data_IF_658236560982
#
_entry.id   IF_658236560982
#
_cell.length_a   1.000
_cell.length_b   1.000
_cell.length_c   1.000
_cell.angle_alpha   90.00
_cell.angle_beta   90.00
_cell.angle_gamma   90.00
#
_symmetry.space_group_name_H-M   'P 1'
#
loop_
_entity.id
_entity.type
_entity.pdbx_description
1 polymer ?
#
# COMPACT_ATOMS: atom_id res chain seq x y z
N UNK A 1 35.06 21.43 18.98
CA UNK A 1 34.22 22.06 18.07
C UNK A 1 33.93 21.03 16.98
N UNK A 2 32.84 21.03 16.83
CA UNK A 2 32.00 19.56 16.51
C UNK A 2 31.75 20.12 14.83
N UNK A 3 32.02 18.80 13.86
CA UNK A 3 32.14 18.94 12.86
C UNK A 3 31.53 17.74 12.20
N UNK A 4 30.58 16.33 13.05
CA UNK A 4 30.26 15.19 12.90
C UNK A 4 28.83 15.33 12.86
N UNK A 5 27.67 16.60 12.71
CA UNK A 5 26.43 16.57 12.82
C UNK A 5 25.79 16.83 11.70
N UNK A 6 26.79 17.22 10.71
CA UNK A 6 25.85 17.72 9.11
C UNK A 6 25.78 16.68 8.19
N UNK A 7 26.18 15.32 8.28
CA UNK A 7 26.00 14.47 7.56
C UNK A 7 24.98 13.96 7.99
N UNK A 8 23.85 14.15 9.38
CA UNK A 8 22.83 12.97 9.53
C UNK A 8 21.81 13.90 8.43
N UNK A 9 21.22 14.90 8.50
CA UNK A 9 20.28 15.58 7.92
C UNK A 9 20.39 15.36 6.64
N UNK A 10 21.20 14.58 5.68
CA UNK A 10 20.82 14.30 3.97
C UNK A 10 19.84 12.62 3.90
N UNK A 11 20.20 11.81 4.80
CA UNK A 11 19.54 10.63 5.04
C UNK A 11 18.35 10.65 5.02
N UNK A 12 17.75 11.27 6.00
CA UNK A 12 16.17 11.40 6.06
C UNK A 12 15.40 12.23 5.15
N UNK A 13 16.35 13.05 4.80
CA UNK A 13 15.38 13.77 3.01
C UNK A 13 15.34 12.72 1.74
N UNK A 14 15.63 11.60 1.76
CA UNK A 14 15.16 10.60 0.72
C UNK A 14 14.15 9.83 1.23
N UNK A 15 13.92 9.50 2.40
CA UNK A 15 13.00 9.08 2.93
C UNK A 15 11.33 10.13 3.09
N UNK A 16 11.73 11.19 3.05
CA UNK A 16 11.28 12.20 2.66
C UNK A 16 10.62 11.98 1.10
N UNK A 17 10.61 10.92 0.56
CA UNK A 17 10.03 11.09 -0.71
C UNK A 17 8.95 11.69 -0.72
N UNK A 18 8.27 12.85 -0.66
CA UNK A 18 7.17 13.78 -0.73
C UNK A 18 6.29 13.00 -1.15
N UNK A 19 5.30 12.33 -0.68
CA UNK A 19 4.21 11.40 -1.08
C UNK A 19 3.77 12.57 -1.72
N UNK A 20 3.51 12.77 -3.07
CA UNK A 20 3.06 13.37 -3.97
C UNK A 20 1.23 12.75 -3.72
N UNK A 21 0.87 13.73 -2.56
CA UNK A 21 -0.50 13.39 -2.22
C UNK A 21 -1.61 13.96 -3.31
N UNK A 22 -1.81 12.23 -3.90
CA UNK A 22 -2.09 12.63 -5.37
C UNK A 22 -3.86 13.09 -4.98
N UNK A 23 -4.07 14.12 -4.93
CA UNK A 23 -5.19 14.95 -4.65
C UNK A 23 -6.74 14.00 -4.79
N UNK A 24 -6.36 12.81 -5.56
CA UNK A 24 -7.50 11.56 -5.86
C UNK A 24 -7.09 10.46 -4.75
N UNK A 25 -5.75 10.73 -4.10
CA UNK A 25 -5.69 9.69 -2.78
C UNK A 25 -6.64 8.61 -1.95
N UNK A 26 -7.69 10.14 -1.53
CA UNK A 26 -9.03 9.37 -0.92
C UNK A 26 -9.77 8.49 -1.31
N UNK A 27 -9.83 9.11 -2.68
CA UNK A 27 -11.02 8.22 -3.89
C UNK A 27 -10.17 6.79 -4.08
N UNK A 28 -9.19 6.58 -4.46
CA UNK A 28 -8.07 5.51 -4.66
C UNK A 28 -8.52 4.62 -3.73
N UNK A 29 -7.97 4.96 -2.19
CA UNK A 29 -8.11 4.50 -0.56
C UNK A 29 -9.94 4.03 -0.28
N UNK A 30 -10.54 4.41 -1.01
CA UNK A 30 -12.27 4.18 -0.57
C UNK A 30 -12.39 3.36 -1.56
N UNK A 31 -12.16 3.54 -2.68
CA UNK A 31 -12.58 2.13 -3.94
C UNK A 31 -11.61 0.84 -3.55
N UNK A 32 -10.26 0.77 -3.06
CA UNK A 32 -9.83 -0.27 -2.90
C UNK A 32 -10.13 -1.15 -1.65
N UNK A 33 -10.24 -0.06 -0.49
CA UNK A 33 -11.16 -0.51 0.39
C UNK A 33 -12.76 -1.06 0.57
N UNK A 34 -13.17 -0.97 -0.28
CA UNK A 34 -14.75 -1.17 -0.54
C UNK A 34 -14.43 -2.22 -1.43
N UNK A 35 -13.42 -2.54 -2.04
CA UNK A 35 -13.10 -4.36 -3.11
C UNK A 35 -12.62 -5.20 -2.04
N UNK A 36 -11.22 -4.82 -0.95
CA UNK A 36 -10.44 -5.30 0.25
C UNK A 36 -11.93 -5.70 1.02
N UNK A 37 -12.76 -5.42 1.49
CA UNK A 37 -13.64 -5.70 2.31
C UNK A 37 -14.78 -6.74 1.48
N UNK A 38 -15.24 -6.04 0.48
CA UNK A 38 -15.40 -7.15 -0.36
C UNK A 38 -14.85 -9.09 -0.32
N UNK A 39 -13.25 -9.11 -0.52
CA UNK A 39 -13.08 -9.64 -0.56
C UNK A 39 -12.65 -10.47 0.78
N UNK A 40 -13.74 -9.56 1.89
CA UNK A 40 -12.87 -10.55 3.47
C UNK A 40 -11.35 -10.11 3.60
N UNK A 41 -10.75 -9.62 2.61
CA UNK A 41 -9.70 -9.34 2.82
C UNK A 41 -8.98 -9.12 4.46
N UNK A 42 -7.98 -9.66 5.07
CA UNK A 42 -7.03 -9.04 6.33
C UNK A 42 -7.05 -7.37 6.63
N UNK A 43 -7.10 -6.61 7.75
CA UNK A 43 -6.51 -5.77 7.84
C UNK A 43 -5.21 -5.01 6.73
N UNK A 44 -3.99 -5.69 7.29
CA UNK A 44 -2.96 -6.24 6.81
C UNK A 44 -3.11 -5.78 5.25
N UNK A 45 -3.28 -6.68 4.69
CA UNK A 45 -3.81 -6.76 3.02
C UNK A 45 -4.19 -5.42 2.46
N UNK A 46 -4.99 -4.94 3.33
CA UNK A 46 -5.98 -3.99 2.76
C UNK A 46 -5.23 -2.59 2.65
N UNK A 47 -4.24 -2.41 3.67
CA UNK A 47 -3.36 -1.47 3.88
C UNK A 47 -1.96 -1.83 2.99
N UNK A 48 -1.61 -3.02 2.63
CA UNK A 48 -0.76 -3.50 1.73
C UNK A 48 -1.42 -2.85 0.15
N UNK A 49 -2.38 -3.14 -0.01
CA UNK A 49 -3.01 -2.91 -1.27
C UNK A 49 -3.21 -1.47 -1.41
N UNK A 50 -4.20 -0.78 -0.22
CA UNK A 50 -3.94 0.38 -0.61
C UNK A 50 -2.46 1.65 -1.01
N UNK A 51 -1.54 1.26 -0.17
CA UNK A 51 -0.53 1.90 -0.09
C UNK A 51 0.32 1.68 -1.48
N UNK A 52 0.29 0.66 -2.29
CA UNK A 52 0.26 0.37 -3.51
C UNK A 52 -0.49 0.61 -4.76
N UNK A 53 -1.46 1.10 -4.42
CA UNK A 53 -2.31 1.50 -5.11
C UNK A 53 -1.43 3.46 -5.24
N UNK A 54 -1.30 3.85 -4.02
CA UNK A 54 -1.37 5.20 -3.92
C UNK A 54 0.15 5.32 -4.33
N UNK A 55 0.85 4.50 -4.34
CA UNK A 55 2.22 4.30 -5.29
C UNK A 55 2.04 4.58 -6.74
N UNK A 56 0.56 4.06 -7.24
CA UNK A 56 0.75 3.36 -8.41
C UNK A 56 0.92 5.38 -9.51
N UNK A 57 1.36 5.59 -10.24
CA UNK A 57 1.90 6.79 -11.19
C UNK A 57 1.28 6.97 -12.43
N UNK A 58 -0.04 6.03 -12.57
CA UNK A 58 -1.07 6.11 -13.45
C UNK A 58 -2.27 6.93 -12.83
N UNK A 59 -3.26 6.81 -13.71
CA UNK A 59 -4.25 7.38 -13.28
C UNK A 59 -5.29 7.15 -12.44
N UNK A 60 -6.50 7.78 -12.13
CA UNK A 60 -7.33 7.36 -10.62
C UNK A 60 -7.67 6.02 -11.07
N UNK A 61 -8.00 5.22 -12.03
CA UNK A 61 -8.84 4.56 -12.86
C UNK A 61 -7.73 3.08 -13.05
N UNK A 62 -6.88 3.62 -13.30
CA UNK A 62 -5.27 2.72 -13.40
C UNK A 62 -4.93 2.33 -11.79
N UNK A 63 -4.51 3.07 -10.77
CA UNK A 63 -4.20 3.28 -9.60
C UNK A 63 -5.37 1.81 -8.61
N UNK A 64 -6.70 2.23 -8.83
CA UNK A 64 -7.67 1.96 -8.34
C UNK A 64 -7.28 0.20 -9.01
N UNK A 65 -8.04 0.05 -10.16
CA UNK A 65 -7.42 -1.34 -11.12
C UNK A 65 -6.04 -2.03 -10.60
N UNK A 66 -4.52 -1.26 -10.20
CA UNK A 66 -3.53 -2.28 -9.28
C UNK A 66 -3.96 -2.33 -8.00
N UNK A 67 -4.14 -1.13 -7.07
CA UNK A 67 -4.45 -1.46 -6.01
C UNK A 67 -6.00 -3.14 -5.63
N UNK A 68 -6.81 -3.04 -6.49
CA UNK A 68 -7.43 -4.32 -7.21
C UNK A 68 -6.63 -5.70 -6.56
N UNK A 69 -6.39 -5.43 -7.85
CA UNK A 69 -4.97 -6.48 -8.22
C UNK A 69 -4.18 -7.18 -7.17
N UNK A 70 -3.56 -5.95 -6.38
CA UNK A 70 -3.01 -6.17 -5.01
C UNK A 70 -3.91 -6.88 -4.10
N UNK A 71 -4.83 -6.55 -3.88
CA UNK A 71 -5.59 -6.84 -3.09
C UNK A 71 -5.68 -8.57 -3.21
N UNK A 72 -6.21 -8.79 -4.24
CA UNK A 72 -7.10 -10.14 -4.84
C UNK A 72 -5.06 -10.82 -4.49
N UNK A 73 -4.48 -10.48 -5.00
CA UNK A 73 -2.93 -11.53 -4.98
C UNK A 73 -2.95 -11.80 -3.34
N UNK A 74 -3.18 -10.63 -2.67
CA UNK A 74 -2.39 -11.05 -1.16
C UNK A 74 -3.40 -11.84 -0.63
N UNK A 75 -5.07 -11.71 -0.52
CA UNK A 75 -5.79 -12.54 -0.18
C UNK A 75 -5.74 -13.49 -0.63
N UNK A 76 -5.49 -13.98 -2.34
CA UNK A 76 -5.31 -14.73 -2.14
C UNK A 76 -4.01 -16.01 -1.82
N UNK A 77 -3.08 -15.54 -1.38
CA UNK A 77 -1.90 -15.80 -0.80
C UNK A 77 -1.68 -16.53 0.55
N UNK A 78 -2.44 -15.30 1.72
CA UNK A 78 -3.47 -15.69 2.58
C UNK A 78 -4.08 -16.99 2.57
N UNK A 79 -4.85 -16.83 2.48
CA UNK A 79 -5.92 -18.04 1.91
C UNK A 79 -5.16 -19.45 1.21
N UNK A 80 -4.48 -19.50 0.70
CA UNK A 80 -3.56 -20.46 0.23
C UNK A 80 -2.37 -20.70 1.27
N UNK A 81 -1.76 -19.81 1.96
CA UNK A 81 -1.11 -20.48 3.22
C UNK A 81 -1.41 -20.23 4.74
N UNK A 82 -2.86 -20.17 4.50
CA UNK A 82 -3.63 -21.37 6.24
C UNK A 82 -3.38 -22.71 5.59
N UNK A 83 -2.67 -23.29 6.62
CA UNK A 83 -2.74 -24.86 6.64
C UNK A 83 -3.79 -24.90 7.33
N UNK A 84 -4.08 -25.93 6.59
CA UNK A 84 -5.42 -26.89 6.63
C UNK A 84 -4.52 -27.52 7.89
N UNK A 85 -4.94 -27.18 9.11
CA UNK A 85 -4.92 -27.91 10.18
C UNK A 85 -5.65 -29.43 9.52
N UNK A 86 -5.02 -30.36 9.45
CA UNK A 86 -6.22 -31.48 9.63
C UNK A 86 -5.38 -32.68 10.61
N UNK A 87 -6.25 -32.62 11.71
CA UNK A 87 -6.83 -33.77 12.94
C UNK A 87 -6.10 -34.52 12.78
#
# INVERSE_FOLDING_TARGET
MQLSQHYQEMGTALLATRATSRPDAPEIAAAVKRYCTRLRANASDTAAAVNWALRHTGDTLSAIRAGRHRAAQLHWRSTQSTPTEKA
#
